data_IF_480376638508
#
_entry.id   IF_480376638508
#
_cell.length_a   1.000
_cell.length_b   1.000
_cell.length_c   1.000
_cell.angle_alpha   90.00
_cell.angle_beta   90.00
_cell.angle_gamma   90.00
#
_symmetry.space_group_name_H-M   'P 1'
#
loop_
_entity.id
_entity.type
_entity.pdbx_description
1 polymer ?
#
# COMPACT_ATOMS: atom_id res chain seq x y z
N UNK A 1 10.40 -7.67 -4.22
CA UNK A 1 10.07 -6.26 -4.23
C UNK A 1 8.89 -5.69 -4.25
N UNK A 2 8.32 -5.22 -3.21
CA UNK A 2 7.11 -4.58 -2.84
C UNK A 2 6.43 -4.27 -4.19
N UNK A 3 5.31 -4.48 -3.94
CA UNK A 3 3.96 -4.33 -5.46
C UNK A 3 3.74 -2.47 -5.19
N UNK A 4 4.15 -2.02 -6.15
CA UNK A 4 3.85 -0.96 -5.98
C UNK A 4 2.76 -0.75 -6.25
N UNK A 5 1.01 0.05 -5.53
CA UNK A 5 0.21 -0.17 -6.51
C UNK A 5 -0.15 1.02 -7.60
N UNK A 6 -0.66 0.24 -8.14
CA UNK A 6 -0.97 1.17 -9.24
C UNK A 6 -2.98 1.77 -9.12
N UNK A 7 -3.04 2.85 -8.84
CA UNK A 7 -4.11 3.71 -8.68
C UNK A 7 -4.50 4.60 -9.68
N UNK A 8 -5.79 5.26 -10.37
CA UNK A 8 -5.96 5.99 -10.87
C UNK A 8 -4.69 7.65 -10.87
N UNK A 9 -4.86 7.96 -9.48
CA UNK A 9 -3.86 8.88 -9.40
C UNK A 9 -2.46 8.59 -9.83
N UNK A 10 -2.44 7.77 -9.29
CA UNK A 10 -0.49 6.93 -9.78
C UNK A 10 -0.61 6.81 -11.27
N UNK A 11 -1.18 6.47 -11.57
CA UNK A 11 -1.09 6.32 -13.03
C UNK A 11 -1.43 7.39 -13.95
N UNK A 12 -2.06 8.82 -13.62
CA UNK A 12 -2.12 10.27 -14.30
C UNK A 12 -0.94 10.96 -13.94
N UNK A 13 -0.30 10.19 -12.20
CA UNK A 13 1.27 11.12 -12.09
C UNK A 13 2.37 10.56 -12.94
N UNK A 14 2.15 9.37 -13.13
CA UNK A 14 3.48 8.64 -14.49
C UNK A 14 3.36 9.06 -15.86
N UNK A 15 1.77 8.89 -16.09
CA UNK A 15 1.66 9.83 -17.22
C UNK A 15 2.44 11.79 -17.84
N UNK A 16 2.31 11.81 -16.62
CA UNK A 16 2.78 13.41 -16.28
C UNK A 16 4.38 13.45 -16.27
N UNK A 17 4.97 12.48 -15.64
CA UNK A 17 6.72 12.42 -15.77
C UNK A 17 7.05 11.96 -16.62
N UNK A 18 6.55 11.56 -17.94
CA UNK A 18 6.30 11.39 -19.34
C UNK A 18 6.19 12.59 -20.54
N UNK A 19 5.25 13.12 -19.93
CA UNK A 19 4.69 14.42 -21.02
C UNK A 19 5.84 15.24 -21.90
N UNK A 20 5.16 14.99 -22.94
CA UNK A 20 6.88 15.89 -23.52
C UNK A 20 6.10 16.94 -24.25
N UNK A 21 4.89 17.31 -23.79
CA UNK A 21 3.85 18.10 -25.12
C UNK A 21 4.21 19.48 -24.75
N UNK A 22 4.48 19.97 -23.56
CA UNK A 22 4.87 21.39 -23.16
C UNK A 22 6.48 21.54 -23.01
N UNK A 23 7.28 20.76 -24.07
CA UNK A 23 9.11 20.82 -23.98
C UNK A 23 9.36 22.15 -24.81
N UNK A 24 8.70 22.82 -25.83
CA UNK A 24 8.38 23.48 -26.86
C UNK A 24 9.18 22.60 -27.69
N UNK A 25 8.80 21.35 -28.32
CA UNK A 25 10.04 20.75 -29.54
C UNK A 25 11.05 19.77 -28.94
N UNK A 26 11.22 20.28 -27.65
CA UNK A 26 12.95 19.81 -27.03
C UNK A 26 12.53 18.14 -26.81
N UNK A 27 13.24 17.07 -27.79
CA UNK A 27 12.70 15.89 -26.99
C UNK A 27 13.11 15.48 -26.08
N UNK A 28 12.38 14.09 -25.09
CA UNK A 28 12.70 14.31 -23.65
C UNK A 28 11.86 12.44 -23.62
N UNK A 29 13.29 11.53 -22.87
CA UNK A 29 13.30 10.44 -22.52
C UNK A 29 11.84 10.11 -21.13
N UNK A 30 11.50 9.43 -21.47
CA UNK A 30 11.72 8.11 -22.23
C UNK A 30 11.46 7.82 -23.31
N UNK A 31 11.71 7.63 -24.18
CA UNK A 31 11.32 7.81 -25.85
C UNK A 31 10.46 6.56 -25.87
N UNK A 32 9.42 6.64 -27.12
CA UNK A 32 8.33 5.53 -27.37
C UNK A 32 8.89 3.99 -27.59
N UNK A 33 10.18 3.63 -27.95
CA UNK A 33 10.82 2.52 -27.67
C UNK A 33 11.22 2.13 -26.15
N UNK A 34 11.77 2.73 -25.41
CA UNK A 34 11.72 2.83 -24.18
C UNK A 34 10.66 2.37 -23.40
N UNK A 35 9.30 2.98 -23.89
CA UNK A 35 7.82 2.72 -23.20
C UNK A 35 7.39 1.68 -23.62
N UNK A 36 7.84 1.07 -24.40
CA UNK A 36 7.77 -0.63 -25.43
C UNK A 36 8.60 -1.12 -24.79
N UNK A 37 9.60 -1.38 -24.51
CA UNK A 37 10.44 -2.22 -23.92
C UNK A 37 9.64 -2.73 -22.71
N UNK A 38 8.90 -1.43 -21.31
CA UNK A 38 8.88 -1.87 -20.01
C UNK A 38 7.46 -2.19 -20.34
N UNK A 39 6.67 -1.82 -21.37
CA UNK A 39 5.13 -2.72 -21.50
C UNK A 39 5.75 -4.15 -22.17
N UNK A 40 6.45 -4.62 -22.90
CA UNK A 40 7.01 -6.08 -23.28
C UNK A 40 7.44 -6.70 -21.74
N UNK A 41 8.29 -5.88 -21.29
CA UNK A 41 8.76 -6.80 -19.83
C UNK A 41 7.79 -6.89 -18.89
N UNK A 42 6.51 -5.90 -18.90
CA UNK A 42 5.48 -5.87 -18.28
C UNK A 42 4.24 -7.55 -18.64
N UNK A 43 4.52 -7.77 -19.77
CA UNK A 43 3.56 -8.14 -20.43
C UNK A 43 2.58 -7.89 -20.88
N UNK A 44 2.16 -6.59 -21.67
CA UNK A 44 1.69 -5.62 -21.38
C UNK A 44 1.23 -5.02 -23.01
N UNK A 45 1.77 -6.26 -23.65
CA UNK A 45 2.04 -5.60 -25.34
C UNK A 45 0.70 -5.22 -26.24
N UNK A 46 -0.28 -6.62 -25.51
CA UNK A 46 -2.12 -6.18 -26.09
C UNK A 46 -2.66 -5.12 -25.26
N UNK A 47 -1.86 -4.48 -24.36
CA UNK A 47 -3.02 -3.39 -24.18
C UNK A 47 -2.15 -2.20 -24.83
N UNK A 48 -1.53 -1.90 -25.37
CA UNK A 48 -0.44 -1.15 -25.84
C UNK A 48 -0.85 -0.67 -26.92
N UNK A 49 -1.63 0.56 -27.29
CA UNK A 49 -2.08 1.02 -28.84
C UNK A 49 -1.28 1.36 -29.22
N UNK A 50 -0.01 1.58 -29.35
CA UNK A 50 0.73 1.86 -30.32
C UNK A 50 1.51 0.87 -31.05
N UNK A 51 1.39 -0.46 -30.44
CA UNK A 51 1.86 -1.75 -30.54
C UNK A 51 0.12 -2.25 -32.02
N UNK A 52 -0.68 -1.92 -31.25
CA UNK A 52 -1.77 -1.93 -32.14
C UNK A 52 -1.85 -1.24 -33.50
N UNK A 53 -0.93 -0.39 -33.74
CA UNK A 53 -1.12 0.46 -34.53
C UNK A 53 -1.60 2.27 -34.52
N UNK A 54 -1.85 2.00 -33.42
CA UNK A 54 -2.19 3.77 -33.10
C UNK A 54 -1.14 5.05 -33.16
N UNK A 55 -1.47 6.00 -33.82
CA UNK A 55 -0.88 7.48 -33.66
C UNK A 55 -1.31 7.79 -32.15
N UNK A 56 0.08 8.00 -31.34
CA UNK A 56 -0.17 8.18 -29.85
C UNK A 56 0.70 8.72 -29.05
N UNK A 57 0.55 10.05 -28.56
CA UNK A 57 1.69 10.49 -27.99
C UNK A 57 2.04 9.60 -26.01
N UNK A 58 3.28 9.80 -25.85
CA UNK A 58 3.47 9.11 -24.39
C UNK A 58 2.98 9.05 -23.99
N UNK A 59 2.83 10.18 -22.73
CA UNK A 59 1.63 10.52 -21.67
C UNK A 59 0.21 9.43 -22.17
N UNK A 60 -0.40 10.02 -23.56
CA UNK A 60 -1.69 9.25 -23.61
C UNK A 60 -1.39 7.53 -23.54
N UNK A 61 -0.23 7.22 -24.03
CA UNK A 61 -0.13 5.60 -24.66
C UNK A 61 -0.09 5.05 -22.82
N UNK A 62 1.26 5.71 -22.13
CA UNK A 62 1.15 5.38 -20.56
C UNK A 62 0.03 5.15 -20.16
N UNK A 63 -0.89 5.77 -20.22
CA UNK A 63 -2.25 6.03 -19.38
C UNK A 63 -3.25 5.13 -19.76
N UNK A 64 -3.26 4.79 -21.41
CA UNK A 64 -4.08 3.90 -21.76
C UNK A 64 -3.79 2.22 -21.35
N UNK A 65 -2.44 1.81 -21.72
CA UNK A 65 -1.65 0.62 -21.03
C UNK A 65 -2.15 0.53 -19.38
N UNK A 66 -1.78 1.27 -18.56
CA UNK A 66 -1.78 1.53 -16.83
C UNK A 66 -3.59 1.06 -16.45
N UNK A 67 -4.58 2.03 -17.40
CA UNK A 67 -5.48 1.98 -17.12
C UNK A 67 -6.25 0.70 -17.60
N UNK A 68 -6.05 0.07 -18.27
CA UNK A 68 -6.35 -1.33 -19.31
C UNK A 68 -6.55 -2.48 -17.80
N UNK A 69 -4.86 -2.31 -17.26
CA UNK A 69 -4.70 -3.45 -16.09
C UNK A 69 -4.45 -3.15 -15.03
N UNK A 70 -4.97 -1.96 -13.99
CA UNK A 70 -4.48 -1.89 -13.14
C UNK A 70 -5.61 -2.54 -12.23
N UNK A 71 -6.63 -3.01 -12.74
CA UNK A 71 -7.47 -4.28 -11.77
C UNK A 71 -7.58 -5.29 -12.35
N UNK A 72 -7.12 -5.70 -13.45
CA UNK A 72 -7.17 -7.19 -13.97
C UNK A 72 -6.17 -7.74 -13.55
N UNK A 73 -4.76 -6.78 -13.74
CA UNK A 73 -3.48 -7.30 -13.57
C UNK A 73 -2.30 -6.95 -12.58
N UNK A 74 -2.83 -6.37 -11.55
CA UNK A 74 -2.12 -5.60 -10.94
C UNK A 74 -0.78 -5.45 -10.43
N UNK A 75 -0.49 -6.85 -10.78
CA UNK A 75 1.27 -7.13 -10.73
C UNK A 75 2.15 -6.81 -11.87
N UNK A 76 1.39 -7.05 -12.88
CA UNK A 76 2.03 -6.46 -14.29
C UNK A 76 1.47 -5.32 -14.27
N UNK A 77 0.71 -4.58 -13.92
CA UNK A 77 0.73 -2.91 -14.04
C UNK A 77 2.18 -2.24 -12.79
N UNK A 78 2.16 -2.76 -11.78
CA UNK A 78 3.40 -2.56 -10.69
C UNK A 78 4.46 -2.89 -11.36
N UNK A 79 4.80 -4.00 -11.98
CA UNK A 79 5.60 -4.07 -12.96
C UNK A 79 6.36 -2.65 -14.44
N UNK A 80 5.24 -3.28 -14.83
CA UNK A 80 5.12 -1.34 -15.40
C UNK A 80 5.37 0.03 -15.21
N UNK A 81 4.96 0.34 -14.34
CA UNK A 81 4.95 1.29 -13.25
C UNK A 81 6.53 1.46 -12.86
N UNK A 82 6.87 0.44 -11.91
CA UNK A 82 8.31 0.28 -11.47
C UNK A 82 9.45 0.68 -12.24
N UNK A 83 9.34 -0.41 -13.84
CA UNK A 83 10.41 0.10 -15.12
C UNK A 83 10.39 1.64 -15.38
N UNK A 84 8.80 2.10 -15.75
CA UNK A 84 8.78 3.47 -16.31
C UNK A 84 9.51 4.81 -15.60
N UNK A 85 9.41 4.26 -14.17
CA UNK A 85 10.09 5.22 -12.96
C UNK A 85 11.67 5.15 -13.06
N UNK A 86 12.09 4.12 -13.65
CA UNK A 86 13.34 3.97 -12.99
C UNK A 86 14.30 4.28 -14.19
N UNK A 87 13.41 4.41 -15.70
CA UNK A 87 13.71 5.01 -16.73
C UNK A 87 13.88 6.51 -16.61
N UNK A 88 12.83 6.76 -16.03
CA UNK A 88 12.73 8.29 -15.89
C UNK A 88 13.71 8.59 -14.90
N UNK A 89 14.21 8.43 -13.83
CA UNK A 89 15.21 8.77 -12.90
C UNK A 89 16.14 8.46 -13.74
N UNK A 90 16.75 7.10 -14.50
CA UNK A 90 18.15 6.91 -15.24
C UNK A 90 18.39 7.95 -15.87
N UNK A 91 17.16 8.44 -16.88
CA UNK A 91 17.52 9.45 -17.79
C UNK A 91 17.60 10.80 -16.82
N UNK A 92 17.82 11.28 -15.77
CA UNK A 92 17.81 12.22 -15.16
C UNK A 92 16.28 13.01 -15.54
N UNK A 93 15.24 12.58 -15.04
CA UNK A 93 13.68 13.40 -15.54
C UNK A 93 14.02 13.96 -14.07
N UNK A 94 14.70 13.35 -12.86
CA UNK A 94 14.01 13.86 -11.49
C UNK A 94 15.38 15.15 -10.94
N UNK A 95 16.38 15.34 -12.19
CA UNK A 95 17.15 15.83 -11.51
C UNK A 95 17.56 17.30 -12.28
N UNK A 96 17.21 18.59 -11.53
CA UNK A 96 16.89 19.93 -11.82
C UNK A 96 17.75 20.89 -12.94
N UNK A 97 18.89 19.84 -13.15
CA UNK A 97 20.09 20.20 -13.93
C UNK A 97 20.08 19.68 -15.34
N UNK A 98 19.34 18.61 -15.44
CA UNK A 98 19.13 18.09 -16.47
C UNK A 98 18.07 18.41 -17.76
N UNK A 99 18.67 18.51 -18.51
CA UNK A 99 17.63 18.60 -19.75
C UNK A 99 16.93 17.89 -19.82
N UNK A 100 16.70 16.66 -19.21
CA UNK A 100 15.52 15.86 -19.11
C UNK A 100 14.75 16.11 -18.06
N UNK A 101 14.66 16.87 -17.28
CA UNK A 101 13.86 17.34 -16.09
C UNK A 101 12.62 17.57 -16.55
N UNK A 102 11.75 16.50 -15.80
CA UNK A 102 10.37 16.62 -16.32
C UNK A 102 10.01 17.76 -15.30
N UNK A 103 9.91 18.69 -14.24
CA UNK A 103 9.22 19.67 -13.79
C UNK A 103 9.47 19.27 -12.33
N UNK A 104 9.49 20.39 -11.68
CA UNK A 104 8.83 20.30 -10.06
C UNK A 104 7.22 19.90 -9.86
N UNK A 105 6.42 19.98 -11.00
CA UNK A 105 5.10 20.16 -10.60
C UNK A 105 5.17 18.56 -10.82
N UNK A 106 5.15 17.90 -11.59
CA UNK A 106 5.16 16.66 -12.45
C UNK A 106 5.84 15.64 -11.28
N UNK A 107 6.88 15.99 -10.13
CA UNK A 107 7.53 15.61 -9.21
C UNK A 107 6.67 15.54 -7.73
N UNK A 108 6.07 16.74 -7.72
CA UNK A 108 5.27 16.16 -6.44
C UNK A 108 3.95 16.53 -6.66
N UNK A 109 3.41 16.18 -7.95
CA UNK A 109 2.41 15.53 -7.85
C UNK A 109 2.59 13.37 -7.71
N UNK A 110 3.17 13.33 -8.25
CA UNK A 110 3.96 11.94 -7.95
C UNK A 110 4.41 11.61 -6.80
N UNK A 111 5.11 12.00 -6.03
CA UNK A 111 5.23 12.17 -4.75
C UNK A 111 3.35 12.24 -3.82
N UNK A 112 2.74 13.16 -4.31
CA UNK A 112 1.62 13.39 -3.57
C UNK A 112 0.81 11.89 -3.59
N UNK A 113 0.76 11.43 -4.89
CA UNK A 113 0.23 9.95 -5.14
C UNK A 113 0.60 8.96 -4.76
N UNK A 114 2.43 8.99 -4.68
CA UNK A 114 2.58 7.45 -4.05
C UNK A 114 2.45 7.65 -2.25
N UNK A 115 2.50 8.91 -1.68
CA UNK A 115 2.38 9.18 -0.32
C UNK A 115 1.29 9.02 0.08
N UNK A 116 0.54 9.26 -0.60
CA UNK A 116 -1.42 8.54 -0.21
C UNK A 116 -1.94 6.96 -0.07
N UNK A 117 -0.94 6.51 -1.35
CA UNK A 117 -0.82 4.83 -1.05
C UNK A 117 0.36 4.26 -0.21
N UNK A 118 0.93 5.16 0.99
CA UNK A 118 1.64 4.88 1.57
C UNK A 118 3.57 4.59 0.92
N UNK A 119 3.88 5.75 -0.15
CA UNK A 119 5.02 5.09 -0.48
C UNK A 119 5.83 6.65 -0.33
N UNK A 120 7.41 6.61 -0.13
CA UNK A 120 7.89 7.57 -0.06
C UNK A 120 8.74 7.63 -1.61
N UNK A 121 7.90 8.63 -2.37
CA UNK A 121 9.33 8.99 -3.79
C UNK A 121 10.10 10.15 -2.97
N UNK A 122 11.44 9.73 -3.08
CA UNK A 122 12.30 11.25 -2.92
C UNK A 122 12.70 12.04 -4.04
N UNK A 123 13.13 13.21 -3.92
CA UNK A 123 13.70 14.12 -5.03
C UNK A 123 14.71 13.77 -6.25
N UNK A 124 15.18 12.49 -5.58
CA UNK A 124 16.05 11.64 -6.56
C UNK A 124 15.47 10.71 -7.48
N UNK A 125 14.44 10.50 -7.23
CA UNK A 125 13.16 9.46 -7.84
C UNK A 125 13.19 8.37 -7.01
N UNK A 126 13.86 7.48 -6.13
CA UNK A 126 14.07 7.00 -5.06
C UNK A 126 12.24 6.69 -4.66
N UNK A 127 11.81 5.40 -5.23
CA UNK A 127 10.64 4.97 -4.39
C UNK A 127 11.07 3.44 -3.20
N UNK A 128 9.94 4.26 -2.12
CA UNK A 128 10.30 2.73 -1.30
C UNK A 128 8.96 2.93 -0.12
N UNK A 129 8.79 2.23 0.44
CA UNK A 129 7.87 2.24 1.47
C UNK A 129 8.15 3.07 2.47
N UNK A 130 6.80 3.59 2.70
CA UNK A 130 6.85 4.47 4.27
C UNK A 130 7.11 2.87 5.33
N UNK A 131 8.32 3.64 6.40
CA UNK A 131 8.48 3.18 7.42
C UNK A 131 7.88 3.36 8.47
N UNK A 132 6.72 2.40 9.03
CA UNK A 132 5.86 2.98 9.90
C UNK A 132 6.24 3.34 11.66
N UNK A 133 7.89 2.89 11.97
CA UNK A 133 8.86 3.13 12.81
C UNK A 133 8.63 4.47 13.14
N UNK A 134 9.24 4.90 12.37
CA UNK A 134 9.51 6.79 12.63
C UNK A 134 8.45 7.55 12.43
N UNK A 135 7.10 7.31 11.91
CA UNK A 135 5.82 7.76 11.82
C UNK A 135 5.12 8.10 13.53
N UNK A 136 4.26 9.13 13.70
CA UNK A 136 3.62 9.36 14.96
C UNK A 136 2.37 10.67 14.55
N UNK A 137 1.89 10.15 15.22
CA UNK A 137 0.03 10.67 15.17
C UNK A 137 -0.23 10.66 13.91
N UNK A 138 -0.74 11.23 13.30
CA UNK A 138 -1.50 11.96 12.00
C UNK A 138 -1.11 11.02 11.11
N UNK A 139 0.79 11.14 11.42
CA UNK A 139 0.72 10.63 9.49
C UNK A 139 1.18 9.07 9.82
N UNK A 140 1.26 8.57 11.13
CA UNK A 140 1.40 7.01 11.45
C UNK A 140 -0.21 6.75 10.92
N UNK A 141 -1.40 7.28 11.82
CA UNK A 141 -2.87 6.96 10.86
C UNK A 141 -2.96 6.56 9.61
N UNK A 142 -2.61 7.69 8.71
CA UNK A 142 -2.56 7.92 7.41
C UNK A 142 -1.79 6.88 6.93
N UNK A 143 -0.71 6.45 7.11
CA UNK A 143 0.21 5.02 7.02
C UNK A 143 -0.74 4.57 7.27
N UNK A 144 -0.99 4.02 8.09
CA UNK A 144 -1.42 2.53 8.71
C UNK A 144 -2.95 2.15 7.93
N UNK A 145 -3.47 3.23 7.75
CA UNK A 145 -4.89 3.28 6.55
C UNK A 145 -4.48 2.96 5.39
N UNK A 146 -3.52 3.61 4.75
CA UNK A 146 -3.10 2.74 3.47
C UNK A 146 -2.68 1.54 3.44
N UNK A 147 -1.77 0.96 4.19
CA UNK A 147 -1.53 -0.21 4.23
C UNK A 147 -2.69 -0.98 4.61
N UNK A 148 -3.76 -0.76 5.32
CA UNK A 148 -4.77 -1.60 5.52
C UNK A 148 -5.74 -1.89 4.26
N UNK A 149 -5.66 -0.42 3.72
CA UNK A 149 -6.62 -0.42 2.21
C UNK A 149 -5.91 -1.54 1.30
N UNK A 150 -4.68 -1.42 1.34
CA UNK A 150 -3.54 -2.46 -0.07
C UNK A 150 -4.45 -3.79 0.67
N UNK A 151 -4.03 -4.18 1.72
CA UNK A 151 -3.83 -5.69 2.26
C UNK A 151 -5.58 -6.32 2.41
N UNK A 152 -6.49 -5.14 2.10
CA UNK A 152 -7.75 -5.21 2.10
C UNK A 152 -8.27 -5.49 0.66
N UNK A 153 -7.56 -5.66 -0.29
CA UNK A 153 -7.61 -6.01 -1.75
C UNK A 153 -6.56 -6.97 -1.52
N UNK A 154 -6.46 -7.55 -0.68
CA UNK A 154 -5.51 -9.14 -1.34
C UNK A 154 -4.24 -8.68 -1.99
N UNK A 155 -3.76 -7.54 -1.72
CA UNK A 155 -2.45 -7.20 -2.28
C UNK A 155 -1.52 -8.12 -1.77
N UNK A 156 -0.47 -9.02 -2.07
CA UNK A 156 0.96 -9.69 -1.68
C UNK A 156 1.92 -8.95 -1.67
N UNK A 157 1.89 -7.67 -0.74
CA UNK A 157 3.19 -6.74 -0.53
C UNK A 157 3.45 -7.53 0.05
N UNK A 158 5.44 -7.90 -0.63
CA UNK A 158 6.58 -8.39 0.12
C UNK A 158 6.75 -6.89 1.35
N UNK A 159 5.97 -6.06 1.20
CA UNK A 159 6.26 -5.29 2.79
C UNK A 159 5.30 -5.42 3.49
N UNK A 160 3.81 -5.74 3.39
CA UNK A 160 2.94 -5.93 4.01
C UNK A 160 3.60 -7.49 4.89
N UNK A 161 4.01 -8.26 4.28
CA UNK A 161 4.10 -10.02 4.79
C UNK A 161 5.50 -10.24 5.12
N UNK A 162 6.51 -8.99 5.28
CA UNK A 162 7.93 -9.45 5.09
C UNK A 162 8.80 -8.21 5.68
N UNK A 163 8.14 -7.14 5.74
CA UNK A 163 9.12 -5.31 5.39
C UNK A 163 8.72 -4.29 6.52
N UNK A 164 8.12 -4.61 7.90
CA UNK A 164 8.10 -3.46 8.61
C UNK A 164 8.38 -3.82 10.43
N UNK A 165 9.32 -4.65 10.26
CA UNK A 165 9.79 -4.80 11.84
C UNK A 165 8.50 -5.56 12.85
N UNK A 166 7.37 -5.39 12.89
CA UNK A 166 5.97 -5.72 13.86
C UNK A 166 5.52 -5.80 12.54
N UNK A 167 4.00 -6.49 13.01
CA UNK A 167 2.87 -6.66 12.18
C UNK A 167 1.89 -5.35 12.04
N UNK A 168 1.00 -5.24 11.17
CA UNK A 168 0.01 -4.26 10.66
C UNK A 168 -0.73 -4.18 11.69
N UNK A 169 -1.18 -5.37 12.22
CA UNK A 169 -2.42 -5.39 13.55
C UNK A 169 -1.52 -4.93 14.34
N UNK A 170 -0.67 -5.20 15.01
CA UNK A 170 0.68 -4.74 15.97
C UNK A 170 0.64 -3.57 15.80
N UNK A 171 1.05 -2.74 14.75
CA UNK A 171 1.47 -1.78 14.60
C UNK A 171 -0.01 -0.68 14.80
N UNK A 172 -1.00 -0.95 14.50
CA UNK A 172 -2.20 -0.24 14.63
C UNK A 172 -3.00 -0.76 16.35
N UNK A 173 -2.57 -1.67 16.55
CA UNK A 173 -2.99 -1.71 18.16
C UNK A 173 -2.30 -1.17 19.25
N UNK A 174 -0.79 -0.95 18.59
CA UNK A 174 0.09 -0.05 19.71
C UNK A 174 -0.29 1.18 19.25
N UNK A 175 -0.80 1.42 17.76
CA UNK A 175 -1.54 3.07 17.39
C UNK A 175 -2.13 3.79 18.26
N UNK A 176 -3.48 2.66 18.10
CA UNK A 176 -4.55 2.91 18.95
C UNK A 176 -4.36 3.27 20.37
N UNK A 177 -3.58 2.25 21.57
CA UNK A 177 -3.11 2.28 22.40
C UNK A 177 -2.61 3.77 23.04
N UNK A 178 -1.73 4.10 21.98
CA UNK A 178 -0.77 5.35 22.14
C UNK A 178 -1.57 6.29 22.32
N UNK A 179 -2.25 6.75 21.00
CA UNK A 179 -3.40 7.29 21.10
C UNK A 179 -4.19 7.69 21.85
N UNK A 180 -5.02 6.52 22.40
CA UNK A 180 -6.37 6.63 23.72
C UNK A 180 -5.11 6.81 25.18
N UNK A 181 -4.58 6.29 25.19
CA UNK A 181 -3.96 6.18 26.40
C UNK A 181 -2.41 6.80 27.04
N UNK A 182 -1.47 7.22 25.84
CA UNK A 182 -0.58 7.57 25.81
C UNK A 182 0.69 7.09 25.68
N UNK A 183 0.23 5.67 26.27
CA UNK A 183 0.84 4.65 26.58
C UNK A 183 0.83 2.75 25.70
N UNK A 184 1.50 2.08 25.43
CA UNK A 184 1.14 0.84 25.10
C UNK A 184 2.24 -0.14 25.66
N UNK A 185 1.94 -1.43 26.36
CA UNK A 185 3.03 -2.11 26.30
C UNK A 185 4.23 -3.05 25.93
N UNK A 186 5.34 -2.53 26.20
CA UNK A 186 6.31 -3.24 24.88
C UNK A 186 6.63 -4.08 24.63
N UNK A 187 5.88 -5.18 26.36
CA UNK A 187 6.11 -6.87 26.17
C UNK A 187 4.90 -7.64 26.10
N UNK A 188 3.62 -6.90 25.74
CA UNK A 188 2.46 -7.63 25.32
C UNK A 188 2.96 -8.28 24.50
N UNK A 189 2.13 -9.88 24.64
CA UNK A 189 1.91 -10.49 23.26
C UNK A 189 0.68 -10.26 22.24
N UNK A 190 0.81 -10.34 20.96
CA UNK A 190 0.13 -10.11 19.90
C UNK A 190 -1.91 -10.08 20.41
N UNK A 191 -2.10 -11.27 21.24
CA UNK A 191 -3.49 -11.60 21.92
C UNK A 191 -3.62 -10.59 22.68
N UNK A 192 -2.71 -10.38 23.89
CA UNK A 192 -3.10 -9.24 24.52
C UNK A 192 -2.81 -7.61 24.41
N UNK A 193 -1.69 -7.46 23.27
CA UNK A 193 -2.01 -5.90 22.85
C UNK A 193 -3.46 -6.07 22.10
N UNK A 194 -3.79 -6.64 21.30
CA UNK A 194 -5.26 -6.48 20.24
C UNK A 194 -6.46 -6.60 21.37
N UNK A 195 -6.17 -6.89 22.15
CA UNK A 195 -7.32 -7.14 23.94
C UNK A 195 -7.45 -5.72 23.94
N UNK A 196 -6.39 -5.47 24.49
CA UNK A 196 -6.19 -4.14 25.14
C UNK A 196 -6.86 -3.21 23.97
N UNK A 197 -6.69 -3.33 22.77
CA UNK A 197 -6.85 -1.78 21.79
C UNK A 197 -8.38 -2.08 21.48
N UNK A 198 -8.61 -3.11 21.01
CA UNK A 198 -10.36 -3.55 21.82
C UNK A 198 -11.07 -3.00 22.65
N UNK A 199 -11.06 -3.38 23.97
CA UNK A 199 -10.69 -2.55 25.12
C UNK A 199 -11.09 -1.47 24.79
N UNK A 200 -10.28 -0.68 24.49
CA UNK A 200 -9.93 0.74 24.71
C UNK A 200 -11.06 1.21 23.86
N UNK A 201 -11.09 0.79 22.74
CA UNK A 201 -11.99 1.50 21.58
C UNK A 201 -13.62 0.99 22.07
N UNK A 202 -14.21 0.02 23.14
CA UNK A 202 -15.10 -0.18 23.28
C UNK A 202 -15.69 -1.39 22.97
N UNK A 203 -14.84 -2.43 22.14
CA UNK A 203 -15.51 -3.40 21.19
C UNK A 203 -15.34 -4.86 22.11
N UNK A 204 -16.20 -5.60 21.97
CA UNK A 204 -16.22 -6.72 22.50
C UNK A 204 -15.17 -7.62 21.78
N UNK A 205 -14.35 -8.65 22.90
CA UNK A 205 -13.61 -10.02 22.30
C UNK A 205 -14.20 -10.82 23.22
N UNK A 206 -13.61 -11.94 23.06
CA UNK A 206 -14.30 -13.42 22.94
C UNK A 206 -14.54 -13.59 24.79
N UNK A 207 -13.58 -13.51 25.44
CA UNK A 207 -13.44 -13.38 27.08
C UNK A 207 -14.61 -12.67 27.31
N UNK A 208 -15.41 -11.53 27.01
CA UNK A 208 -16.62 -11.12 27.17
C UNK A 208 -17.79 -11.64 26.99
N UNK A 209 -18.35 -12.09 27.97
CA UNK A 209 -19.83 -13.02 27.73
C UNK A 209 -20.81 -12.52 27.46
N UNK A 210 -21.19 -13.13 26.14
CA UNK A 210 -22.56 -12.48 25.67
C UNK A 210 -23.74 -12.62 26.49
N UNK A 211 -24.74 -11.21 26.14
CA UNK A 211 -25.66 -10.81 27.14
C UNK A 211 -27.07 -10.93 26.18
N UNK A 212 -28.42 -11.51 26.97
CA UNK A 212 -29.46 -11.42 26.08
C UNK A 212 -29.79 -9.84 26.24
N UNK A 213 -30.19 -10.16 24.34
CA UNK A 213 -30.51 -8.61 23.47
C UNK A 213 -28.73 -7.64 23.35
N UNK A 214 -28.17 -7.96 23.38
CA UNK A 214 -26.98 -7.49 23.19
C UNK A 214 -26.85 -7.23 21.57
N UNK A 215 -26.56 -6.20 20.74
CA UNK A 215 -26.53 -5.85 19.31
C UNK A 215 -25.24 -6.64 18.60
N UNK A 216 -26.17 -7.44 17.62
CA UNK A 216 -24.84 -8.52 16.50
C UNK A 216 -23.86 -7.98 16.51
N UNK A 217 -23.46 -6.47 16.29
CA UNK A 217 -21.93 -6.26 16.08
C UNK A 217 -21.06 -6.73 16.71
N UNK A 218 -21.65 -7.04 18.20
CA UNK A 218 -20.64 -7.47 19.33
C UNK A 218 -20.18 -9.05 19.06
N UNK A 219 -21.16 -9.82 18.32
CA UNK A 219 -20.87 -11.25 17.74
C UNK A 219 -19.79 -10.98 16.66
N UNK A 220 -19.60 -10.03 15.76
CA UNK A 220 -18.69 -9.74 14.39
C UNK A 220 -17.66 -9.08 15.47
N UNK A 221 -17.27 -8.19 16.20
CA UNK A 221 -16.48 -8.01 17.04
C UNK A 221 -16.00 -9.02 17.75
N UNK A 222 -16.24 -9.86 17.78
CA UNK A 222 -15.41 -11.34 18.73
C UNK A 222 -14.97 -12.05 17.52
N UNK A 223 -15.86 -12.25 16.48
CA UNK A 223 -15.29 -12.56 15.53
C UNK A 223 -14.25 -12.56 14.78
N UNK A 224 -13.65 -10.81 14.13
CA UNK A 224 -13.44 -10.19 13.69
C UNK A 224 -12.03 -10.54 14.72
N UNK A 225 -11.93 -10.62 16.41
CA UNK A 225 -10.49 -11.12 17.01
C UNK A 225 -10.08 -12.52 16.89
N UNK A 226 -11.05 -13.23 16.12
CA UNK A 226 -10.57 -14.75 16.39
C UNK A 226 -10.06 -15.35 15.39
N UNK A 227 -10.80 -14.21 14.23
CA UNK A 227 -10.00 -14.19 12.88
C UNK A 227 -8.14 -13.64 12.95
N UNK A 228 -8.24 -12.79 13.81
CA UNK A 228 -6.89 -11.71 14.13
C UNK A 228 -6.21 -12.96 14.49
N UNK A 229 -6.43 -13.68 15.36
CA UNK A 229 -5.54 -14.61 16.61
C UNK A 229 -5.78 -15.78 15.57
N UNK A 230 -6.16 -16.36 14.51
CA UNK A 230 -6.13 -17.00 13.64
C UNK A 230 -4.98 -17.06 12.95
N UNK A 231 -5.05 -16.03 12.29
CA UNK A 231 -4.04 -15.58 11.14
C UNK A 231 -2.36 -14.96 12.13
N UNK A 232 -2.38 -14.53 13.06
CA UNK A 232 -1.46 -14.80 13.92
C UNK A 232 -0.50 -16.16 13.97
N UNK A 233 -1.42 -17.27 14.28
CA UNK A 233 -1.25 -18.46 14.72
C UNK A 233 -0.67 -18.99 13.09
N UNK A 234 -0.99 -19.00 12.25
CA UNK A 234 -0.89 -19.51 10.78
C UNK A 234 0.58 -18.57 10.42
N UNK A 235 0.52 -17.36 10.71
CA UNK A 235 1.96 -16.64 11.10
C UNK A 235 3.32 -17.27 11.42
N UNK A 236 2.81 -17.41 12.73
CA UNK A 236 3.66 -17.77 13.87
C UNK A 236 4.10 -19.46 13.69
N UNK A 237 3.49 -20.39 12.96
CA UNK A 237 3.97 -21.76 12.88
C UNK A 237 4.85 -21.65 11.63
N UNK A 238 4.67 -20.55 10.45
CA UNK A 238 5.04 -21.07 9.32
C UNK A 238 6.19 -19.26 9.25
N UNK A 239 6.59 -18.90 10.37
CA UNK A 239 7.59 -17.59 10.41
C UNK A 239 8.33 -18.07 11.61
N UNK A 240 9.91 -18.19 11.81
CA UNK A 240 10.79 -18.11 12.61
C UNK A 240 11.30 -16.51 12.75
N UNK A 241 10.19 -15.46 13.21
CA UNK A 241 10.37 -14.46 13.96
C UNK A 241 11.51 -13.12 13.27
N UNK A 242 11.91 -13.66 11.82
CA UNK A 242 13.17 -12.55 11.13
C UNK A 242 12.46 -12.74 9.71
N UNK A 243 11.95 -11.62 9.44
CA UNK A 243 11.16 -11.07 8.25
C UNK A 243 11.28 -11.40 7.20
N UNK A 244 11.19 -13.24 6.77
CA UNK A 244 11.01 -14.00 5.81
C UNK A 244 9.78 -14.08 4.91
N UNK A 245 9.92 -13.86 3.94
CA UNK A 245 8.60 -13.89 3.24
C UNK A 245 7.40 -15.17 3.55
N UNK A 246 6.50 -15.26 3.51
CA UNK A 246 5.65 -16.58 4.03
C UNK A 246 6.28 -17.86 3.20
N UNK A 247 6.78 -18.91 3.95
CA UNK A 247 7.59 -20.39 3.25
C UNK A 247 5.98 -20.77 2.88
N UNK A 248 6.56 -21.78 1.76
CA UNK A 248 6.14 -22.44 0.91
C UNK A 248 4.58 -23.34 1.45
N UNK A 249 3.92 -23.38 2.02
CA UNK A 249 3.22 -24.46 2.39
C UNK A 249 1.80 -23.75 2.97
N UNK A 250 1.59 -22.36 2.33
CA UNK A 250 0.36 -21.60 2.37
C UNK A 250 -0.04 -22.07 0.91
N UNK A 251 -1.27 -22.25 0.39
CA UNK A 251 -1.51 -22.18 -0.95
C UNK A 251 -1.97 -20.44 -0.79
N UNK A 252 -2.04 -19.84 -2.36
CA UNK A 252 -2.12 -18.45 -2.75
C UNK A 252 -3.54 -17.94 -2.11
N UNK A 253 -4.75 -18.79 -2.08
CA UNK A 253 -5.88 -18.21 -1.72
C UNK A 253 -6.25 -18.46 0.07
N UNK A 254 -5.26 -19.31 1.01
CA UNK A 254 -5.04 -18.78 1.88
C UNK A 254 -4.24 -17.86 2.81
N UNK A 255 -3.03 -17.36 1.33
CA UNK A 255 -2.69 -16.24 2.34
C UNK A 255 -3.24 -15.10 1.59
N UNK A 256 -3.76 -14.79 0.47
CA UNK A 256 -4.95 -13.81 0.11
C UNK A 256 -5.82 -14.04 1.53
N UNK A 257 -6.77 -14.91 1.84
CA UNK A 257 -7.69 -14.54 2.99
C UNK A 257 -6.80 -14.11 3.63
N UNK A 258 -5.66 -14.52 4.65
CA UNK A 258 -5.30 -13.99 5.94
C UNK A 258 -4.82 -11.98 5.92
N UNK A 259 -3.95 -11.76 4.69
CA UNK A 259 -3.51 -10.62 4.21
C UNK A 259 -5.20 -9.52 4.13
N UNK A 260 -6.46 -10.36 3.76
CA UNK A 260 -7.69 -9.81 3.27
C UNK A 260 -7.74 -9.47 4.95
N UNK A 261 -7.88 -10.38 5.91
CA UNK A 261 -8.16 -10.22 7.52
C UNK A 261 -7.22 -9.18 8.34
N UNK A 262 -6.05 -9.08 7.89
CA UNK A 262 -5.48 -8.26 8.44
C UNK A 262 -5.71 -6.75 8.05
N UNK A 263 -6.07 -6.60 6.97
CA UNK A 263 -6.83 -5.27 6.37
C UNK A 263 -8.18 -4.91 7.12
N UNK A 264 -8.44 -5.95 6.87
CA UNK A 264 -9.86 -5.64 7.68
C UNK A 264 -10.01 -5.17 9.00
N UNK A 265 -9.38 -5.89 9.93
CA UNK A 265 -9.07 -5.86 11.40
C UNK A 265 -8.50 -4.32 11.48
N UNK A 266 -7.17 -4.17 10.70
CA UNK A 266 -6.82 -2.91 11.12
C UNK A 266 -7.51 -1.65 10.28
N UNK A 267 -7.99 -1.67 9.30
CA UNK A 267 -8.94 -0.54 8.91
C UNK A 267 -10.48 -0.42 10.12
N UNK A 268 -10.79 -1.39 10.18
CA UNK A 268 -12.15 -1.48 10.89
C UNK A 268 -11.35 -0.29 12.61
N UNK A 269 -10.01 -1.24 13.69
CA UNK A 269 -9.53 -0.14 14.45
C UNK A 269 -9.33 1.10 14.29
N UNK A 270 -8.67 1.51 13.02
CA UNK A 270 -8.66 2.79 12.41
C UNK A 270 -9.93 3.48 12.78
N UNK A 271 -10.75 2.81 11.53
CA UNK A 271 -11.89 3.52 11.90
C UNK A 271 -12.80 4.38 13.19
N UNK A 272 -12.86 2.95 14.29
CA UNK A 272 -13.53 3.23 15.54
C UNK A 272 -12.54 4.14 16.03
N UNK A 273 -11.24 4.67 15.88
CA UNK A 273 -10.15 5.25 16.56
C UNK A 273 -10.64 6.49 15.89
N UNK A 274 -10.89 7.04 14.97
CA UNK A 274 -10.85 8.38 14.60
C UNK A 274 -12.38 8.39 14.75
N UNK A 275 -13.63 7.69 15.04
CA UNK A 275 -14.74 8.18 15.36
C UNK A 275 -14.49 8.18 16.87
N UNK A 276 -13.68 8.08 17.70
CA UNK A 276 -13.79 8.07 19.36
C UNK A 276 -12.97 9.34 19.31
N UNK A 277 -12.31 9.98 18.37
CA UNK A 277 -11.07 11.20 18.94
C UNK A 277 -11.57 12.42 18.50
N UNK A 278 -13.10 11.85 17.48
CA UNK A 278 -13.97 12.89 17.04
C UNK A 278 -15.63 13.48 18.36
N UNK A 279 -15.56 12.20 19.13
CA UNK A 279 -16.32 12.77 20.22
C UNK A 279 -15.58 13.14 21.40
N UNK A 280 -14.26 13.26 21.44
CA UNK A 280 -13.37 13.74 22.49
C UNK A 280 -12.80 14.81 21.96
N UNK A 281 -13.14 15.46 21.56
CA UNK A 281 -12.15 17.02 21.21
C UNK A 281 -11.23 17.49 22.05
#
# INVERSE_FOLDING_TARGET
>A
MSHIPVTDTIAHALMQLVDDSNNNGVYREPSHADIEFHVNQAGLAEHDPKQQGQLIGKAKRVRAVLYAVMDSSPAAASRFASGLLAKVRACGGFREASTNFVGREAIDNAKAAFDAEGFVLTDDGTLSPKVLSSLRGVALTDALAAYARRAQKGAEDAALIAGTGKDLMEATAAHVLGTLQGRYPSGANFQALLGMAFIALDLAVPEMPEHPGEPAVKSMERGLFLSALGVNRVRNKQGSGHGRPWLPTLADEEAKAAIEVVGTVSAYLLSKLAKRERRNP
#
